data_IF_800005125176
#
_entry.id   IF_800005125176
#
_cell.length_a   1.000
_cell.length_b   1.000
_cell.length_c   1.000
_cell.angle_alpha   90.00
_cell.angle_beta   90.00
_cell.angle_gamma   90.00
#
_symmetry.space_group_name_H-M   'P 1'
#
loop_
_entity.id
_entity.type
_entity.pdbx_description
1 polymer ?
#
# COMPACT_ATOMS: atom_id res chain seq x y z
N UNK A 1 15.88 5.29 6.59
CA UNK A 1 14.88 5.36 6.68
C UNK A 1 13.64 5.70 5.99
N UNK A 2 12.78 5.56 5.28
CA UNK A 2 12.00 6.03 4.42
C UNK A 2 10.13 6.46 5.40
N UNK A 3 10.10 7.56 5.28
CA UNK A 3 8.33 7.38 5.00
C UNK A 3 7.35 7.90 4.37
N UNK A 4 6.29 6.91 3.83
CA UNK A 4 6.06 7.46 2.43
C UNK A 4 4.49 7.88 3.49
N UNK A 5 3.57 9.29 3.00
CA UNK A 5 2.73 9.43 3.81
C UNK A 5 1.99 9.60 2.56
N UNK A 6 0.72 9.22 2.91
CA UNK A 6 -0.69 9.09 1.98
C UNK A 6 -1.88 9.43 2.68
N UNK A 7 -2.70 10.46 2.22
CA UNK A 7 -3.66 11.40 2.44
C UNK A 7 -4.93 9.72 2.43
N UNK A 8 -5.54 9.93 3.80
CA UNK A 8 -6.83 8.90 3.58
C UNK A 8 -8.25 9.89 4.16
N UNK A 9 -9.43 9.33 3.50
CA UNK A 9 -10.31 9.76 3.94
C UNK A 9 -11.09 9.68 5.72
N UNK A 10 -10.50 9.02 5.66
CA UNK A 10 -10.62 8.40 7.33
C UNK A 10 -9.70 7.13 7.71
N UNK A 11 -9.07 7.47 9.00
CA UNK A 11 -7.61 6.64 9.72
C UNK A 11 -7.77 5.45 9.80
N UNK A 12 -9.33 5.29 10.41
CA UNK A 12 -9.66 3.96 11.35
C UNK A 12 -10.04 3.20 9.71
N UNK A 13 -10.59 3.55 8.67
CA UNK A 13 -11.04 2.66 7.48
C UNK A 13 -9.74 2.39 6.61
N UNK A 14 -9.09 3.19 6.91
CA UNK A 14 -7.72 2.79 6.41
C UNK A 14 -6.55 1.81 7.03
N UNK A 15 -6.69 1.85 7.98
CA UNK A 15 -5.97 1.15 9.31
C UNK A 15 -6.42 -0.09 9.27
N UNK A 16 -7.76 -0.54 8.84
CA UNK A 16 -8.89 -2.19 9.42
C UNK A 16 -8.29 -2.13 7.88
N UNK A 17 -8.28 -1.78 6.56
CA UNK A 17 -7.78 -2.07 5.53
C UNK A 17 -6.61 -3.24 4.95
N UNK A 18 -5.37 -1.57 5.79
CA UNK A 18 -4.22 -2.40 5.98
C UNK A 18 -4.09 -3.80 6.92
N UNK A 19 -4.51 -3.76 7.93
CA UNK A 19 -4.57 -4.43 9.39
C UNK A 19 -5.25 -6.00 8.92
N UNK A 20 -6.44 -5.90 7.80
CA UNK A 20 -6.69 -7.30 6.83
C UNK A 20 -5.39 -7.87 6.20
N UNK A 21 -4.79 -6.98 5.46
CA UNK A 21 -3.49 -7.47 4.85
C UNK A 21 -2.30 -8.20 5.67
N UNK A 22 -2.19 -8.00 6.60
CA UNK A 22 -1.12 -8.58 7.70
C UNK A 22 -0.69 -7.43 8.04
N UNK A 23 -0.64 -6.59 7.73
CA UNK A 23 0.62 -5.38 8.34
C UNK A 23 0.57 -4.97 9.46
N UNK A 24 1.14 -4.23 10.76
CA UNK A 24 1.24 -4.18 11.54
C UNK A 24 1.29 -2.35 12.04
N UNK A 25 0.94 -1.98 12.77
CA UNK A 25 0.91 -0.16 13.19
C UNK A 25 1.38 0.17 14.56
N UNK A 26 2.53 0.95 14.14
CA UNK A 26 3.13 1.72 15.51
C UNK A 26 2.45 2.54 16.38
N UNK A 27 2.02 1.83 17.42
CA UNK A 27 0.80 2.69 18.45
C UNK A 27 1.31 3.87 18.64
N UNK A 28 2.56 4.38 19.43
CA UNK A 28 3.43 5.21 19.64
C UNK A 28 3.35 6.29 18.21
N UNK A 29 3.44 6.06 17.50
CA UNK A 29 3.12 7.23 16.46
C UNK A 29 1.64 7.21 15.71
N UNK A 30 0.63 6.46 16.39
CA UNK A 30 -0.63 6.78 15.62
C UNK A 30 -1.63 7.37 16.86
N UNK A 31 -2.43 8.31 15.89
CA UNK A 31 -3.54 9.40 16.81
C UNK A 31 -5.00 9.40 15.50
N UNK A 32 -5.70 10.30 16.43
CA UNK A 32 -6.96 9.97 15.25
C UNK A 32 -6.94 10.54 13.98
N UNK A 33 -5.63 11.04 13.61
CA UNK A 33 -5.72 12.02 12.35
C UNK A 33 -4.27 11.19 11.25
N UNK A 34 -3.75 10.15 12.41
CA UNK A 34 -2.63 9.62 11.84
C UNK A 34 -2.56 7.79 11.99
N UNK A 35 -1.93 7.06 11.22
CA UNK A 35 -1.43 5.95 11.59
C UNK A 35 -0.35 5.26 10.84
N UNK A 36 0.84 4.85 11.48
CA UNK A 36 1.89 4.33 11.21
C UNK A 36 1.98 3.09 11.09
N UNK A 37 2.14 2.78 9.56
CA UNK A 37 2.35 1.13 8.81
C UNK A 37 3.68 0.89 8.81
N UNK A 38 3.76 -0.57 9.66
CA UNK A 38 5.02 -0.71 9.56
C UNK A 38 5.58 -1.86 8.79
N UNK A 39 5.96 -1.39 7.28
CA UNK A 39 6.18 -2.47 6.27
C UNK A 39 7.57 -2.87 6.11
N UNK A 40 8.51 -2.33 6.82
CA UNK A 40 9.95 -2.85 6.70
C UNK A 40 10.97 -2.26 8.18
N UNK A 41 11.81 -2.53 8.51
CA UNK A 41 12.54 -2.08 9.68
C UNK A 41 12.89 -0.74 9.07
N UNK A 42 12.42 -0.23 7.67
CA UNK A 42 13.16 1.00 7.33
C UNK A 42 12.48 1.64 5.81
N UNK A 43 11.15 1.12 6.10
CA UNK A 43 10.13 1.82 5.54
C UNK A 43 8.52 2.14 6.48
N UNK A 44 8.81 3.23 6.32
CA UNK A 44 7.27 3.30 7.44
C UNK A 44 5.69 4.11 6.45
N UNK A 45 4.92 3.27 6.46
CA UNK A 45 3.81 4.28 5.54
C UNK A 45 3.12 4.97 6.52
N UNK A 46 2.87 6.17 6.31
CA UNK A 46 1.24 7.17 7.49
C UNK A 46 0.57 7.16 6.44
N UNK A 47 -0.69 7.09 7.27
CA UNK A 47 -1.73 6.80 6.42
C UNK A 47 -2.54 8.36 7.19
N UNK A 48 -2.36 9.65 7.17
CA UNK A 48 -2.91 11.32 7.35
C UNK A 48 -4.37 10.97 6.96
N UNK A 49 -5.19 11.61 7.92
CA UNK A 49 -6.13 12.31 7.58
C UNK A 49 -6.14 13.61 6.09
N UNK A 50 -6.65 14.09 5.22
CA UNK A 50 -6.22 14.83 4.23
C UNK A 50 -5.86 16.01 5.03
N UNK A 51 -6.92 16.69 6.34
CA UNK A 51 -6.13 17.74 6.83
C UNK A 51 -4.99 17.81 7.59
N UNK A 52 -4.28 16.83 8.11
CA UNK A 52 -3.20 16.42 8.23
C UNK A 52 -2.05 16.31 7.54
N UNK A 53 -2.39 15.76 5.78
CA UNK A 53 -1.76 15.55 4.96
C UNK A 53 -1.54 17.49 4.22
N UNK A 54 -2.60 18.14 4.02
CA UNK A 54 -2.54 19.54 3.63
C UNK A 54 -2.03 20.19 4.46
N UNK A 55 -1.28 19.96 5.84
CA UNK A 55 -0.14 21.30 6.53
C UNK A 55 1.05 20.08 6.18
N UNK A 56 1.06 19.31 5.60
CA UNK A 56 2.35 18.79 4.94
C UNK A 56 3.17 19.60 3.15
N UNK A 57 1.93 19.66 2.66
CA UNK A 57 2.43 20.41 1.26
C UNK A 57 1.82 21.72 1.30
N UNK A 58 2.24 22.56 -0.04
CA UNK A 58 1.69 23.81 -0.45
C UNK A 58 0.81 23.22 -1.55
N UNK A 59 -0.67 24.11 -1.54
CA UNK A 59 -1.37 24.09 -2.23
C UNK A 59 -2.49 22.63 -2.26
N UNK A 60 -3.51 22.04 -3.23
CA UNK A 60 -4.50 21.04 -2.62
C UNK A 60 -3.88 19.74 -2.84
N UNK A 61 -4.71 19.27 -1.76
CA UNK A 61 -4.57 17.56 -2.04
C UNK A 61 -5.13 17.27 -2.98
N UNK A 62 -4.12 16.02 -3.58
CA UNK A 62 -4.37 15.64 -4.67
C UNK A 62 -5.47 14.62 -4.32
N UNK A 63 -6.31 13.69 -5.32
CA UNK A 63 -7.09 13.36 -5.51
C UNK A 63 -6.92 11.93 -6.21
N UNK A 64 -6.09 10.46 -5.32
CA UNK A 64 -5.65 9.73 -6.41
C UNK A 64 -6.24 9.00 -7.08
N UNK A 65 -7.79 9.00 -7.04
CA UNK A 65 -9.01 8.42 -8.49
C UNK A 65 -9.00 9.09 -9.36
N UNK A 66 -8.17 10.50 -9.14
CA UNK A 66 -8.54 11.21 -10.55
C UNK A 66 -7.04 10.68 -11.53
N UNK A 67 -6.51 10.28 -10.85
CA UNK A 67 -4.82 10.06 -11.31
C UNK A 67 -3.33 9.87 -10.47
N UNK A 68 -3.28 8.57 -10.75
CA UNK A 68 -1.99 8.55 -9.26
C UNK A 68 -0.70 8.65 -10.50
N UNK A 69 -0.15 9.48 -9.20
CA UNK A 69 1.78 10.12 -9.71
C UNK A 69 2.50 8.68 -9.18
N UNK A 70 1.95 8.06 -7.97
CA UNK A 70 2.57 7.06 -7.05
C UNK A 70 2.03 5.81 -6.83
N UNK A 71 3.16 4.67 -7.46
CA UNK A 71 3.02 3.55 -7.43
C UNK A 71 3.62 2.68 -6.47
N UNK A 72 3.23 1.91 -5.49
CA UNK A 72 4.37 1.34 -4.18
C UNK A 72 4.21 0.16 -4.83
N UNK A 73 5.04 -0.57 -4.61
CA UNK A 73 5.36 -2.20 -5.10
C UNK A 73 6.17 -2.28 -4.08
N UNK A 74 5.57 -4.05 -3.67
CA UNK A 74 6.21 -4.44 -2.61
C UNK A 74 6.39 -6.06 -2.77
N UNK A 75 7.21 -6.33 -2.29
CA UNK A 75 7.89 -7.55 -2.75
C UNK A 75 7.14 -8.92 -1.86
N UNK A 76 7.43 -10.08 -2.63
CA UNK A 76 6.67 -11.23 -2.11
C UNK A 76 7.80 -12.26 -2.05
N UNK A 77 7.44 -13.22 -0.86
CA UNK A 77 8.43 -14.33 -0.84
C UNK A 77 7.84 -15.60 -2.04
N UNK A 78 6.62 -15.54 -2.99
CA UNK A 78 6.61 -16.30 -3.67
C UNK A 78 5.45 -15.94 -4.63
N UNK A 79 4.58 -16.52 -5.39
CA UNK A 79 3.48 -16.55 -5.83
C UNK A 79 2.34 -16.47 -5.49
N UNK A 80 2.21 -17.24 -4.77
CA UNK A 80 1.26 -17.71 -3.44
C UNK A 80 0.72 -16.53 -2.98
N UNK A 81 1.75 -15.81 -2.20
CA UNK A 81 1.64 -14.97 -1.20
C UNK A 81 1.50 -13.73 -2.18
N UNK A 82 1.48 -13.63 -3.35
CA UNK A 82 1.30 -12.19 -4.45
C UNK A 82 -0.61 -12.49 -4.07
N UNK A 83 -1.17 -13.91 -4.22
CA UNK A 83 -2.23 -13.75 -5.03
C UNK A 83 -3.04 -13.63 -3.44
N UNK A 84 -2.39 -14.04 -2.88
CA UNK A 84 -3.29 -14.26 -0.87
C UNK A 84 -3.49 -12.67 -0.67
N UNK A 85 -2.25 -11.75 -0.50
CA UNK A 85 -2.40 -10.42 -0.52
C UNK A 85 -3.29 -9.73 -1.40
N UNK A 86 -3.07 -10.00 -2.49
CA UNK A 86 -4.39 -9.41 -3.72
C UNK A 86 -6.16 -9.78 -3.36
N UNK A 87 -6.28 -11.03 -3.34
CA UNK A 87 -7.43 -11.45 -2.27
C UNK A 87 -8.12 -10.87 -1.15
N UNK A 88 -6.84 -10.88 -0.08
CA UNK A 88 -7.50 -9.89 0.99
C UNK A 88 -7.54 -8.36 1.08
N UNK A 89 -6.75 -8.12 0.45
CA UNK A 89 -7.29 -6.26 -0.29
C UNK A 89 -8.28 -6.42 -1.11
N UNK A 90 -9.14 -6.83 -2.03
CA UNK A 90 -10.25 -7.11 -2.60
C UNK A 90 -11.35 -7.69 -1.92
N UNK A 91 -11.15 -8.52 -0.77
CA UNK A 91 -12.02 -8.89 0.19
C UNK A 91 -11.90 -7.92 1.44
N UNK A 92 -11.36 -7.15 1.39
CA UNK A 92 -11.33 -5.79 2.80
C UNK A 92 -11.82 -4.07 1.98
N UNK A 93 -12.07 -4.34 0.98
CA UNK A 93 -12.79 -3.20 0.50
C UNK A 93 -11.46 -2.21 -0.54
N UNK A 94 -10.56 -2.96 -0.85
CA UNK A 94 -9.46 -2.82 -2.18
C UNK A 94 -9.97 -3.04 -3.51
N UNK A 95 -9.89 -2.39 -4.40
CA UNK A 95 -10.81 -2.39 -5.72
C UNK A 95 -9.89 -3.07 -6.50
N UNK A 96 -9.85 -3.62 -7.73
CA UNK A 96 -8.73 -4.43 -8.73
C UNK A 96 -8.10 -3.25 -9.64
N UNK A 97 -6.79 -3.70 -10.23
CA UNK A 97 -6.30 -2.27 -10.71
C UNK A 97 -5.90 -3.39 -12.20
N UNK A 98 -5.01 -3.70 -12.11
CA UNK A 98 -4.83 -4.49 -13.47
C UNK A 98 -4.84 -5.97 -13.11
N UNK A 99 -4.79 -6.62 -14.35
CA UNK A 99 -4.72 -8.32 -14.06
C UNK A 99 -3.28 -8.82 -13.71
N UNK A 100 -3.22 -9.63 -12.81
CA UNK A 100 -2.46 -10.50 -12.78
C UNK A 100 -1.42 -10.73 -14.22
N UNK A 101 0.41 -10.45 -13.97
CA UNK A 101 1.23 -10.68 -14.72
C UNK A 101 2.12 -11.95 -14.28
N UNK A 102 2.21 -12.76 -15.16
CA UNK A 102 2.80 -14.30 -14.76
C UNK A 102 3.81 -14.67 -16.11
N UNK A 103 4.81 -14.65 -15.29
CA UNK A 103 6.13 -15.30 -16.09
C UNK A 103 7.26 -15.99 -15.73
N UNK A 104 7.75 -16.64 -16.16
CA UNK A 104 8.60 -18.14 -15.62
C UNK A 104 9.56 -17.32 -14.31
N UNK A 105 9.66 -15.92 -14.41
CA UNK A 105 10.58 -15.54 -13.57
C UNK A 105 9.97 -14.29 -12.31
N UNK A 106 8.94 -14.03 -12.49
CA UNK A 106 8.10 -12.93 -12.10
C UNK A 106 6.83 -12.99 -11.64
N UNK A 107 5.68 -12.64 -11.29
CA UNK A 107 4.67 -12.57 -10.55
C UNK A 107 4.35 -11.39 -10.34
N UNK A 108 2.98 -10.72 -10.62
CA UNK A 108 2.50 -9.33 -10.14
C UNK A 108 1.04 -9.41 -10.03
N UNK A 109 0.42 -8.73 -9.09
CA UNK A 109 -0.50 -8.74 -9.20
C UNK A 109 -0.95 -6.96 -8.25
N UNK A 110 -1.95 -6.37 -8.72
CA UNK A 110 -1.88 -5.26 -7.81
C UNK A 110 -3.40 -4.74 -7.67
N UNK A 111 -3.88 -4.14 -6.93
CA UNK A 111 -4.98 -3.56 -6.13
C UNK A 111 -5.36 -1.78 -6.36
N UNK A 112 -6.53 -1.54 -5.59
CA UNK A 112 -6.07 -0.30 -4.95
C UNK A 112 -6.76 -0.15 -3.56
N UNK A 113 -5.84 0.44 -2.51
CA UNK A 113 -6.89 0.68 -1.26
C UNK A 113 -7.98 1.44 -1.48
N UNK A 114 -8.78 1.42 -0.35
CA UNK A 114 -10.00 2.11 -0.39
C UNK A 114 -10.05 3.93 -0.58
N UNK A 115 -9.07 4.28 -0.79
CA UNK A 115 -8.97 5.58 -0.95
C UNK A 115 -8.21 6.02 -2.41
N UNK A 116 -7.70 4.87 -3.30
CA UNK A 116 -7.61 4.65 -4.45
C UNK A 116 -5.95 4.65 -4.23
N UNK A 117 -5.34 4.37 -3.69
CA UNK A 117 -3.82 4.19 -3.63
C UNK A 117 -3.48 3.49 -4.30
N UNK A 118 -2.34 2.99 -4.98
CA UNK A 118 -2.18 1.64 -5.87
C UNK A 118 -1.26 1.58 -5.83
N UNK A 119 -1.30 -0.30 -5.26
CA UNK A 119 -0.33 -1.27 -4.76
C UNK A 119 -0.19 -2.25 -5.75
N UNK A 120 1.14 -2.44 -5.81
CA UNK A 120 1.72 -3.63 -6.86
C UNK A 120 2.29 -4.87 -5.77
N UNK A 121 1.72 -6.03 -5.68
CA UNK A 121 2.20 -7.18 -5.14
C UNK A 121 3.13 -8.08 -6.36
N UNK A 122 4.30 -7.93 -6.11
CA UNK A 122 5.63 -8.94 -6.60
C UNK A 122 6.37 -9.75 -6.35
N UNK A 123 6.59 -10.92 -6.89
CA UNK A 123 7.62 -11.81 -6.80
C UNK A 123 8.33 -11.81 -7.66
N UNK A 124 9.43 -12.12 -7.38
CA UNK A 124 10.69 -11.92 -8.43
C UNK A 124 11.68 -13.26 -8.31
N UNK A 125 11.88 -13.91 -9.15
CA UNK A 125 12.94 -15.35 -8.67
C UNK A 125 14.25 -14.84 -8.63
N UNK A 126 14.95 -14.25 -7.78
CA UNK A 126 16.29 -13.82 -7.20
C UNK A 126 17.77 -14.93 -8.72
N UNK A 127 16.87 -15.60 -8.85
CA UNK A 127 18.22 -16.57 -9.77
C UNK A 127 18.12 -15.48 -10.75
N UNK A 128 17.39 -15.04 -11.81
CA UNK A 128 17.17 -14.35 -12.45
C UNK A 128 17.73 -12.82 -12.46
N UNK A 129 17.48 -11.77 -11.42
CA UNK A 129 17.30 -10.96 -10.95
C UNK A 129 19.20 -10.82 -10.48
N UNK A 130 20.20 -11.88 -10.60
CA UNK A 130 21.19 -12.04 -9.78
C UNK A 130 22.27 -11.38 -11.22
N UNK A 131 22.05 -11.82 -12.68
CA UNK A 131 22.49 -12.00 -13.77
C UNK A 131 21.99 -10.67 -14.20
#
# INVERSE_FOLDING_TARGET
MLFVNLPVRDVEVARSFYEALGFTFHRLDSDEGSASMVVDESIVVRLLARDRFAELVTGEVGDPTSGPTVLLSLTADSRAEVDDLVARALGAGGRPWLEARDTASDHTGSFTDPDGHVWEIRWIDQLHVVN
#
